data_IF_291105515658
#
_entry.id   IF_291105515658
#
_cell.length_a   1.000
_cell.length_b   1.000
_cell.length_c   1.000
_cell.angle_alpha   90.00
_cell.angle_beta   90.00
_cell.angle_gamma   90.00
#
_symmetry.space_group_name_H-M   'P 1'
#
loop_
_entity.id
_entity.type
_entity.pdbx_description
1 polymer ?
#
# COMPACT_ATOMS: atom_id res chain seq x y z
N UNK A 1 6.25 6.59 29.07
CA UNK A 1 5.12 6.18 29.60
C UNK A 1 4.27 4.83 28.62
N UNK A 2 4.65 4.01 28.68
CA UNK A 2 4.04 2.99 27.58
C UNK A 2 2.60 2.70 27.84
N UNK A 3 1.96 2.34 26.96
CA UNK A 3 0.38 2.68 26.49
C UNK A 3 0.14 1.38 27.24
N UNK A 4 -0.68 1.22 28.58
CA UNK A 4 -1.04 0.13 29.14
C UNK A 4 -1.98 -0.62 28.96
N UNK A 5 -2.84 -0.24 28.03
CA UNK A 5 -4.42 -1.36 27.36
C UNK A 5 -3.86 -1.59 26.08
N UNK A 6 -2.89 -1.08 24.92
CA UNK A 6 -2.61 -1.72 23.52
C UNK A 6 -1.32 -0.92 23.10
N UNK A 7 -0.43 -1.54 24.03
CA UNK A 7 0.79 -1.37 23.39
C UNK A 7 1.09 -1.05 22.01
N UNK A 8 1.92 -0.32 21.31
CA UNK A 8 2.33 -0.56 19.68
C UNK A 8 3.23 -1.84 20.08
N UNK A 9 2.89 -2.29 18.20
CA UNK A 9 3.94 -3.26 17.99
C UNK A 9 5.04 -2.91 16.45
N UNK A 10 5.62 -3.78 16.37
CA UNK A 10 6.48 -3.73 15.02
C UNK A 10 6.00 -4.84 14.53
N UNK A 11 5.27 -4.64 13.50
CA UNK A 11 4.34 -5.48 12.41
C UNK A 11 4.83 -6.18 11.81
N UNK A 12 5.23 -5.57 11.02
CA UNK A 12 6.40 -5.30 9.64
C UNK A 12 7.83 -4.81 9.44
N UNK A 13 8.62 -5.42 8.66
CA UNK A 13 9.66 -4.39 8.05
C UNK A 13 8.65 -2.96 6.88
N UNK A 14 9.95 -2.38 6.73
CA UNK A 14 9.53 -0.36 5.88
C UNK A 14 9.24 -1.57 4.46
N UNK A 15 8.44 -1.31 4.02
CA UNK A 15 7.41 -1.53 2.01
C UNK A 15 8.79 -0.78 1.79
N UNK A 16 8.60 -1.32 0.72
CA UNK A 16 9.82 -1.21 -0.57
C UNK A 16 8.98 -0.63 -1.33
N UNK A 17 9.68 0.54 -2.29
CA UNK A 17 9.06 1.67 -3.14
C UNK A 17 7.94 0.48 -4.12
N UNK A 18 6.85 0.92 -4.17
CA UNK A 18 6.29 0.31 -5.26
C UNK A 18 5.60 -0.70 -4.33
N UNK A 19 5.68 -1.69 -3.67
CA UNK A 19 5.52 -2.61 -2.69
C UNK A 19 3.87 -3.01 -2.31
N UNK A 20 3.46 -1.96 -2.03
CA UNK A 20 1.89 -1.70 -1.82
C UNK A 20 0.67 -0.65 -2.78
N UNK A 21 1.60 -0.47 -4.06
CA UNK A 21 0.81 0.20 -5.11
C UNK A 21 -0.40 -0.21 -5.55
N UNK A 22 -0.51 -1.41 -6.10
CA UNK A 22 -1.14 -2.10 -7.14
C UNK A 22 -2.67 -2.79 -6.11
N UNK A 23 -2.19 -2.94 -4.37
CA UNK A 23 -3.27 -3.41 -3.34
C UNK A 23 -3.75 -1.71 -3.28
N UNK A 24 -3.07 -1.04 -2.97
CA UNK A 24 -3.75 0.19 -2.48
C UNK A 24 -5.18 0.69 -3.91
N UNK A 25 -4.37 0.21 -5.18
CA UNK A 25 -5.29 1.01 -5.97
C UNK A 25 -6.49 -0.17 -6.25
N UNK A 26 -6.44 -1.26 -6.30
CA UNK A 26 -7.17 -1.89 -5.93
C UNK A 26 -8.62 -1.83 -4.77
N UNK A 27 -8.06 -1.66 -3.53
CA UNK A 27 -8.82 -0.84 -2.53
C UNK A 27 -9.41 -0.09 -2.81
N UNK A 28 -9.13 1.04 -3.53
CA UNK A 28 -9.89 2.25 -3.75
C UNK A 28 -10.61 2.01 -5.22
N UNK A 29 -10.87 1.00 -5.56
CA UNK A 29 -12.18 0.18 -6.71
C UNK A 29 -11.05 0.20 -8.25
N UNK A 30 -10.09 0.27 -8.09
CA UNK A 30 -9.44 0.46 -10.09
C UNK A 30 -9.29 -1.28 -10.39
N UNK A 31 -9.72 -1.58 -11.35
CA UNK A 31 -9.69 -2.47 -12.05
C UNK A 31 -8.11 -2.90 -12.71
N UNK A 32 -7.89 -4.06 -12.72
CA UNK A 32 -6.48 -4.55 -13.40
C UNK A 32 -6.35 -3.84 -14.71
N UNK A 33 -6.82 -3.59 -15.66
CA UNK A 33 -6.17 -3.08 -16.64
C UNK A 33 -6.50 -1.47 -16.81
N UNK A 34 -7.21 -0.58 -15.55
CA UNK A 34 -6.62 1.02 -15.42
C UNK A 34 -5.32 0.94 -14.51
N UNK A 35 -4.91 -0.08 -13.93
CA UNK A 35 -3.68 0.03 -12.54
C UNK A 35 -2.89 0.21 -14.00
N UNK A 36 -2.90 -0.87 -14.89
CA UNK A 36 -1.86 -0.99 -16.03
C UNK A 36 -1.83 0.33 -17.51
N UNK A 37 -2.65 0.83 -17.07
CA UNK A 37 -3.09 1.96 -18.02
C UNK A 37 -1.67 3.24 -17.42
N UNK A 38 -2.51 3.06 -16.23
CA UNK A 38 -1.29 4.16 -15.03
C UNK A 38 0.23 3.68 -15.35
N UNK A 39 0.27 2.76 -14.92
CA UNK A 39 1.58 1.86 -15.47
C UNK A 39 2.62 2.70 -16.64
N UNK A 40 1.28 2.53 -17.99
CA UNK A 40 1.88 3.04 -19.18
C UNK A 40 2.11 4.31 -19.39
N UNK A 41 1.40 5.02 -18.92
CA UNK A 41 1.36 6.39 -18.73
C UNK A 41 3.20 6.91 -17.41
N UNK A 42 3.22 5.87 -16.85
CA UNK A 42 4.40 6.28 -15.71
C UNK A 42 3.81 7.45 -14.32
N UNK A 43 2.55 7.18 -14.03
CA UNK A 43 1.30 7.84 -13.32
C UNK A 43 1.98 7.44 -12.07
N UNK A 44 2.14 5.80 -12.34
CA UNK A 44 2.15 4.99 -10.45
C UNK A 44 3.46 3.90 -10.85
#
# INVERSE_FOLDING_TARGET
MFLSKTPGDIREKPAMLGEHTDAILRSLGYAQAQIDVLRSQRVI
#
